data_IF_824616946026
#
_entry.id   IF_824616946026
#
_cell.length_a   1.000
_cell.length_b   1.000
_cell.length_c   1.000
_cell.angle_alpha   90.00
_cell.angle_beta   90.00
_cell.angle_gamma   90.00
#
_symmetry.space_group_name_H-M   'P 1'
#
loop_
_entity.id
_entity.type
_entity.pdbx_description
1 polymer ?
#
# COMPACT_ATOMS: atom_id res chain seq x y z
N UNK A 1 7.52 -13.28 4.86
CA UNK A 1 7.39 -12.27 5.88
C UNK A 1 8.03 -10.98 5.21
N UNK A 2 7.51 -9.93 4.02
CA UNK A 2 8.26 -8.70 3.51
C UNK A 2 8.22 -7.78 3.97
N UNK A 3 9.00 -7.22 5.37
CA UNK A 3 8.48 -6.11 6.34
C UNK A 3 8.52 -5.04 5.84
N UNK A 4 7.69 -3.99 6.43
CA UNK A 4 7.55 -2.63 5.61
C UNK A 4 8.99 -1.99 6.09
N UNK A 5 9.25 -2.29 6.95
CA UNK A 5 10.96 -1.80 7.33
C UNK A 5 12.28 -1.90 6.72
N UNK A 6 12.16 -3.14 5.62
CA UNK A 6 13.10 -3.69 4.64
C UNK A 6 12.76 -3.57 3.42
N UNK A 7 11.38 -2.64 3.26
CA UNK A 7 11.31 -1.94 1.91
C UNK A 7 11.97 -0.01 2.36
N UNK A 8 11.30 0.60 3.29
CA UNK A 8 11.86 1.68 3.47
C UNK A 8 13.34 2.41 3.85
N UNK A 9 14.40 1.19 3.78
CA UNK A 9 15.36 1.39 4.01
C UNK A 9 16.10 1.30 2.54
N UNK A 10 15.17 0.54 1.53
CA UNK A 10 16.13 0.32 0.00
C UNK A 10 15.58 1.65 -0.83
N UNK A 11 14.32 2.01 -0.71
CA UNK A 11 14.49 3.16 -1.55
C UNK A 11 14.26 4.83 -1.52
N UNK A 12 14.61 5.06 0.01
CA UNK A 12 14.86 6.37 0.62
C UNK A 12 16.25 7.11 0.46
N UNK A 13 16.17 7.10 -0.69
CA UNK A 13 17.30 8.28 -0.70
C UNK A 13 17.22 9.52 -0.14
N UNK A 14 17.20 9.96 1.22
CA UNK A 14 16.65 11.38 1.89
C UNK A 14 14.70 11.38 1.38
N UNK A 15 14.46 11.42 2.89
CA UNK A 15 13.24 12.55 3.15
C UNK A 15 12.48 11.68 4.10
N UNK A 16 12.49 13.15 5.15
CA UNK A 16 12.27 13.16 6.33
C UNK A 16 10.95 12.53 6.56
N UNK A 17 11.39 11.53 7.96
CA UNK A 17 10.41 11.40 9.09
C UNK A 17 9.73 12.80 9.09
N UNK A 18 8.65 13.05 8.89
CA UNK A 18 7.85 14.65 9.72
C UNK A 18 8.29 14.46 11.23
N UNK A 19 9.19 15.11 11.15
CA UNK A 19 10.09 15.28 12.51
C UNK A 19 9.36 16.68 12.67
N UNK A 20 8.06 17.04 12.96
CA UNK A 20 7.50 18.31 13.44
C UNK A 20 8.34 18.68 14.65
N UNK A 21 9.21 19.17 15.08
CA UNK A 21 10.04 19.86 16.03
C UNK A 21 9.24 19.55 17.27
N UNK A 22 9.02 18.40 18.10
CA UNK A 22 8.77 18.76 19.53
C UNK A 22 7.75 17.87 19.65
N UNK A 23 6.82 17.19 18.70
CA UNK A 23 5.66 16.63 18.64
C UNK A 23 5.69 15.13 18.01
N UNK A 24 5.37 13.95 18.91
CA UNK A 24 5.42 12.53 17.85
C UNK A 24 3.80 12.54 17.09
N UNK A 25 3.04 13.39 16.28
CA UNK A 25 1.63 13.02 15.74
C UNK A 25 1.40 11.37 15.60
N UNK A 26 0.54 10.89 15.97
CA UNK A 26 0.01 9.64 16.07
C UNK A 26 -1.35 9.71 15.07
N UNK A 27 -1.38 8.36 14.43
CA UNK A 27 -2.59 8.33 13.94
C UNK A 27 -3.54 7.21 14.20
N UNK A 28 -4.89 7.64 14.27
CA UNK A 28 -5.76 6.44 14.44
C UNK A 28 -6.27 5.97 12.98
N UNK A 29 -5.74 4.62 12.81
CA UNK A 29 -6.16 4.39 11.43
C UNK A 29 -7.74 3.38 11.43
N UNK A 30 -8.36 3.46 10.56
CA UNK A 30 -9.96 2.96 10.51
C UNK A 30 -9.69 1.68 10.76
N UNK A 31 -10.56 0.74 11.07
CA UNK A 31 -10.40 -0.29 11.28
C UNK A 31 -10.59 -1.13 10.15
N UNK A 32 -11.84 -0.53 8.95
CA UNK A 32 -11.80 -1.38 7.77
C UNK A 32 -10.56 -1.70 6.85
N UNK A 33 -9.51 -0.36 7.28
CA UNK A 33 -8.46 -0.11 6.94
C UNK A 33 -7.46 -0.72 7.23
N UNK A 34 -7.02 -1.00 8.80
CA UNK A 34 -6.47 -2.40 8.80
C UNK A 34 -6.03 -3.67 8.79
N UNK A 35 -7.76 -3.83 8.68
CA UNK A 35 -8.28 -4.97 7.94
C UNK A 35 -7.68 -5.44 6.57
N UNK A 36 -7.59 -4.38 5.52
CA UNK A 36 -6.48 -4.73 4.21
C UNK A 36 -5.59 -4.91 4.14
N UNK A 37 -4.99 -3.78 5.06
CA UNK A 37 -3.73 -3.61 5.12
C UNK A 37 -2.88 -5.30 6.11
N UNK A 38 -3.36 -5.51 6.90
CA UNK A 38 -3.36 -6.79 7.16
C UNK A 38 -3.43 -7.89 6.01
N UNK A 39 -4.25 -7.90 5.33
CA UNK A 39 -4.03 -8.99 4.20
C UNK A 39 -3.54 -9.23 3.45
N UNK A 40 -2.47 -7.62 3.47
CA UNK A 40 -1.67 -7.57 2.15
C UNK A 40 0.22 -7.46 3.31
N UNK A 41 -0.11 -7.68 4.55
CA UNK A 41 1.29 -7.82 5.30
C UNK A 41 1.41 -6.53 5.74
N UNK A 42 0.72 -5.83 6.30
CA UNK A 42 0.96 -4.30 6.56
C UNK A 42 0.86 -4.38 7.74
N UNK A 43 1.48 -3.97 8.37
CA UNK A 43 1.04 -3.44 10.04
C UNK A 43 1.68 -2.25 10.08
N UNK A 44 0.94 -1.00 10.10
CA UNK A 44 1.06 0.38 10.76
C UNK A 44 1.15 0.59 11.83
N UNK A 45 2.34 1.42 12.88
CA UNK A 45 1.83 1.56 13.76
C UNK A 45 1.26 2.94 13.91
N UNK A 46 0.77 3.29 15.05
CA UNK A 46 0.04 4.84 15.39
C UNK A 46 1.34 6.22 15.09
N UNK A 47 2.66 5.75 14.78
CA UNK A 47 3.70 6.86 14.65
C UNK A 47 3.36 6.73 13.04
N UNK A 48 3.13 5.64 12.39
CA UNK A 48 2.97 5.65 10.87
C UNK A 48 2.26 6.43 10.16
N UNK A 49 2.84 7.61 9.46
CA UNK A 49 1.94 7.72 8.50
C UNK A 49 1.26 7.61 7.34
N UNK A 50 -0.35 8.11 7.31
CA UNK A 50 -1.15 6.94 6.46
C UNK A 50 -0.61 7.28 4.83
N UNK A 51 0.42 8.07 4.70
CA UNK A 51 1.00 8.71 3.18
C UNK A 51 1.81 7.62 3.03
N UNK A 52 2.72 7.17 4.20
CA UNK A 52 3.54 5.97 3.74
C UNK A 52 2.96 4.38 3.59
N UNK A 53 2.08 4.78 4.35
CA UNK A 53 1.39 2.73 4.32
C UNK A 53 1.03 3.19 2.52
N UNK A 54 0.32 3.98 2.58
CA UNK A 54 -0.74 4.02 1.30
C UNK A 54 0.69 4.18 0.10
N UNK A 55 1.91 4.67 -0.47
CA UNK A 55 2.67 4.42 -0.91
C UNK A 55 3.26 2.94 -1.01
N UNK A 56 3.51 2.35 0.23
CA UNK A 56 3.50 1.02 0.09
C UNK A 56 2.79 -0.09 -0.41
N UNK A 57 1.29 0.06 -0.40
CA UNK A 57 -0.12 -0.72 -0.70
C UNK A 57 0.45 -0.28 -2.44
N UNK A 58 0.42 0.99 -2.88
CA UNK A 58 0.11 1.30 -4.04
C UNK A 58 1.58 0.76 -4.75
N UNK A 59 2.64 0.20 -4.64
CA UNK A 59 3.45 -0.01 -5.29
C UNK A 59 3.71 -1.34 -5.30
N UNK A 60 3.12 -2.24 -3.94
CA UNK A 60 2.28 -3.65 -4.10
C UNK A 60 1.72 -3.48 -5.25
N UNK A 61 0.42 -2.99 -5.45
CA UNK A 61 -0.70 -3.25 -6.47
C UNK A 61 0.09 -3.18 -8.01
N UNK A 62 1.07 -1.76 -8.41
CA UNK A 62 1.94 -1.68 -9.30
C UNK A 62 2.01 -2.94 -9.77
N UNK A 63 3.32 -3.44 -8.70
CA UNK A 63 3.72 -4.73 -8.66
C UNK A 63 2.84 -6.09 -9.42
N UNK A 64 2.11 -6.05 -8.70
CA UNK A 64 0.96 -6.81 -9.24
C UNK A 64 0.34 -6.92 -10.95
N UNK A 65 0.10 -5.63 -10.76
CA UNK A 65 -0.03 -4.86 -12.52
C UNK A 65 1.19 -5.35 -13.52
N UNK A 66 2.06 -5.19 -12.91
CA UNK A 66 3.06 -5.62 -13.99
C UNK A 66 3.56 -7.23 -14.19
N UNK A 67 3.23 -7.83 -12.69
CA UNK A 67 3.46 -9.34 -13.28
C UNK A 67 2.19 -10.01 -13.97
N UNK A 68 0.87 -9.25 -13.82
CA UNK A 68 -0.03 -10.11 -14.59
C UNK A 68 0.01 -9.61 -16.06
N UNK A 69 0.66 -8.15 -16.70
CA UNK A 69 1.03 -7.97 -17.78
C UNK A 69 2.01 -8.67 -18.16
N UNK A 70 3.10 -9.12 -17.79
CA UNK A 70 4.18 -9.67 -17.61
C UNK A 70 3.65 -11.64 -18.26
N UNK A 71 2.90 -12.10 -17.72
CA UNK A 71 2.48 -13.57 -17.78
C UNK A 71 1.27 -13.19 -18.97
N UNK A 72 0.55 -12.24 -19.38
CA UNK A 72 0.06 -11.92 -20.63
C UNK A 72 1.19 -12.17 -22.24
N UNK A 73 1.65 -11.30 -21.91
CA UNK A 73 2.93 -10.94 -22.75
C UNK A 73 3.39 -12.35 -22.86
N UNK A 74 3.65 -13.23 -22.08
CA UNK A 74 4.49 -14.37 -22.06
C UNK A 74 3.65 -15.70 -22.74
N UNK A 75 2.67 -15.00 -22.82
CA UNK A 75 1.62 -16.38 -22.94
C UNK A 75 0.99 -17.51 -22.09
N UNK A 76 1.78 -16.72 -21.34
CA UNK A 76 1.07 -18.01 -19.77
C UNK A 76 -0.34 -17.64 -19.40
N UNK A 77 -0.64 -16.83 -19.55
CA UNK A 77 -2.57 -17.03 -19.55
C UNK A 77 -2.62 -15.96 -20.97
N UNK A 78 -4.20 -16.92 -21.09
CA UNK A 78 -4.95 -16.16 -22.59
C UNK A 78 -5.11 -14.61 -22.24
N UNK A 79 -5.39 -14.23 -23.84
CA UNK A 79 -5.46 -12.75 -24.06
C UNK A 79 -6.99 -12.58 -23.08
N UNK A 80 -7.84 -13.53 -23.89
CA UNK A 80 -9.45 -13.52 -23.28
C UNK A 80 -9.28 -13.73 -21.87
N UNK A 81 -10.19 -12.59 -21.56
CA UNK A 81 -10.19 -12.57 -20.04
C UNK A 81 -9.22 -11.72 -19.28
N UNK A 82 -8.18 -10.78 -20.24
CA UNK A 82 -7.46 -10.48 -19.39
C UNK A 82 -7.78 -8.80 -18.40
N UNK A 83 -8.73 -8.45 -18.99
CA UNK A 83 -9.72 -7.14 -18.46
C UNK A 83 -10.20 -7.80 -17.24
N UNK A 84 -11.35 -9.11 -17.19
CA UNK A 84 -11.63 -9.76 -15.89
C UNK A 84 -10.71 -10.18 -14.82
N UNK A 85 -9.53 -10.19 -15.02
CA UNK A 85 -7.97 -10.30 -14.29
C UNK A 85 -7.77 -9.26 -13.85
N UNK A 86 -8.07 -8.20 -14.48
CA UNK A 86 -7.45 -6.73 -13.85
C UNK A 86 -8.22 -6.33 -12.80
N UNK A 87 -9.26 -6.45 -13.40
CA UNK A 87 -10.63 -5.79 -12.24
C UNK A 87 -10.72 -6.97 -10.72
N UNK A 88 -10.50 -8.40 -11.23
CA UNK A 88 -10.09 -9.30 -9.53
C UNK A 88 -9.50 -8.95 -9.14
N UNK A 89 -8.36 -7.97 -9.73
CA UNK A 89 -6.84 -7.45 -9.04
C UNK A 89 -7.51 -6.50 -8.16
N UNK A 90 -8.29 -5.75 -8.92
CA UNK A 90 -8.39 -4.16 -8.26
C UNK A 90 -9.56 -4.75 -6.99
N UNK A 91 -10.40 -5.34 -7.14
CA UNK A 91 -11.03 -6.01 -6.18
C UNK A 91 -10.17 -6.19 -4.59
N UNK A 92 -8.64 -6.56 -4.94
CA UNK A 92 -8.15 -6.90 -3.62
C UNK A 92 -7.51 -5.76 -3.23
N UNK A 93 -7.69 -4.38 -3.82
CA UNK A 93 -6.68 -3.54 -3.42
C UNK A 93 -7.78 -2.10 -3.13
N UNK A 94 -8.59 -2.45 -2.87
CA UNK A 94 -9.49 -1.09 -2.28
C UNK A 94 -9.25 0.26 -1.74
N UNK A 95 -7.96 -0.32 -1.05
CA UNK A 95 -7.36 1.10 -0.44
C UNK A 95 -6.92 2.25 -1.41
N UNK A 96 -6.48 1.30 -2.57
CA UNK A 96 -5.94 2.09 -3.58
C UNK A 96 -6.61 3.11 -4.49
N UNK A 97 -7.52 3.30 -3.45
CA UNK A 97 -8.75 4.41 -4.47
C UNK A 97 -9.24 4.77 -3.49
N UNK A 98 -9.16 5.13 -1.88
CA UNK A 98 -8.85 6.15 -1.06
C UNK A 98 -7.54 7.00 -1.01
N UNK A 99 -7.71 8.62 -0.60
CA UNK A 99 -6.62 9.41 -0.32
C UNK A 99 -6.03 8.68 1.07
N UNK A 100 -5.04 9.33 1.52
CA UNK A 100 -3.95 8.70 3.03
C UNK A 100 -4.91 9.27 3.75
N UNK A 101 -5.34 10.60 3.48
CA UNK A 101 -6.54 11.28 4.62
C UNK A 101 -7.34 10.56 4.63
N UNK A 102 -7.58 9.44 3.89
CA UNK A 102 -9.08 8.65 4.69
C UNK A 102 -9.24 7.36 5.17
N UNK A 103 -7.70 7.04 5.46
CA UNK A 103 -6.93 5.69 6.11
C UNK A 103 -7.26 5.94 7.35
N UNK A 104 -6.59 7.40 7.95
CA UNK A 104 -6.69 7.48 9.29
C UNK A 104 -6.60 9.26 9.44
N UNK A 105 -7.04 9.03 10.65
CA UNK A 105 -7.34 10.64 11.27
C UNK A 105 -6.10 10.97 12.51
N UNK A 106 -5.06 12.39 12.41
CA UNK A 106 -4.31 12.84 13.01
C UNK A 106 -4.45 12.82 15.03
N UNK A 107 -3.99 12.00 15.92
CA UNK A 107 -4.69 12.12 17.20
C UNK A 107 -3.54 13.06 17.90
N UNK A 108 -3.88 14.04 18.24
CA UNK A 108 -2.78 14.91 19.05
C UNK A 108 -2.55 14.43 20.96
#
# INVERSE_FOLDING_TARGET
MRSLQAWVSRRVGGWSLVRARGTMVRYRYREDVLTWLTRHGVCPRPSTPPALAHEFVNDLYRYELRRLREQLVSGTIPRIGYADRVVALRRKYPLVSLRPSEWAEPVS
#
